data_IF_979063048294
#
_entry.id   IF_979063048294
#
_cell.length_a   1.000
_cell.length_b   1.000
_cell.length_c   1.000
_cell.angle_alpha   90.00
_cell.angle_beta   90.00
_cell.angle_gamma   90.00
#
_symmetry.space_group_name_H-M   'P 1'
#
loop_
_entity.id
_entity.type
_entity.pdbx_description
1 polymer ?
#
# COMPACT_ATOMS: atom_id res chain seq x y z
N UNK A 1 -6.23 35.31 48.73
CA UNK A 1 -6.23 34.55 47.52
C UNK A 1 -6.54 32.74 47.30
N UNK A 2 -7.56 32.50 46.22
CA UNK A 2 -8.61 31.36 45.91
C UNK A 2 -8.44 31.09 44.30
N UNK A 3 -6.77 31.69 43.62
CA UNK A 3 -7.46 31.34 41.86
C UNK A 3 -6.62 30.21 41.73
N UNK A 4 -5.97 29.23 42.93
CA UNK A 4 -4.67 28.47 42.29
C UNK A 4 -4.96 27.43 42.12
N UNK A 5 -6.39 26.43 42.00
CA UNK A 5 -6.48 25.33 42.15
C UNK A 5 -7.19 24.73 40.96
N UNK A 6 -8.17 25.86 39.94
CA UNK A 6 -9.01 25.18 39.00
C UNK A 6 -8.50 25.75 37.91
N UNK A 7 -7.58 26.66 37.66
CA UNK A 7 -6.67 26.61 36.43
C UNK A 7 -5.74 25.70 36.03
N UNK A 8 -5.04 25.25 37.14
CA UNK A 8 -3.93 24.21 36.76
C UNK A 8 -4.76 22.87 36.48
N UNK A 9 -5.91 22.45 36.82
CA UNK A 9 -6.51 21.68 36.80
C UNK A 9 -7.02 21.36 35.14
N UNK A 10 -7.64 22.55 34.96
CA UNK A 10 -8.06 22.64 33.34
C UNK A 10 -6.92 22.58 32.54
N UNK A 11 -5.53 23.44 32.92
CA UNK A 11 -4.74 23.41 32.24
C UNK A 11 -3.72 21.83 31.97
N UNK A 12 -4.40 20.88 32.95
CA UNK A 12 -3.50 19.77 32.89
C UNK A 12 -4.26 19.26 32.17
N UNK A 13 -5.77 19.16 32.18
CA UNK A 13 -6.63 18.23 31.21
C UNK A 13 -6.64 18.70 29.32
N UNK A 14 -6.35 20.32 29.38
CA UNK A 14 -6.05 20.75 28.23
C UNK A 14 -4.84 20.11 27.02
N UNK A 15 -4.00 20.00 28.47
CA UNK A 15 -2.58 19.25 27.99
C UNK A 15 -2.51 18.01 28.00
N UNK A 16 -2.85 17.14 28.87
CA UNK A 16 -3.72 16.00 28.60
C UNK A 16 -4.23 15.03 27.41
N UNK A 17 -5.22 15.76 26.75
CA UNK A 17 -5.87 15.88 25.16
C UNK A 17 -4.49 16.01 24.20
N UNK A 18 -4.04 17.21 24.72
CA UNK A 18 -2.75 17.35 23.28
C UNK A 18 -1.94 16.44 23.13
N UNK A 19 -1.61 15.72 24.29
CA UNK A 19 -0.31 14.64 23.82
C UNK A 19 -1.15 13.17 23.43
N UNK A 20 -1.85 12.76 23.19
CA UNK A 20 -2.44 11.61 22.40
C UNK A 20 -2.94 11.98 21.03
N UNK A 21 -2.46 12.72 20.36
CA UNK A 21 -2.71 13.26 18.95
C UNK A 21 -1.68 12.91 18.13
N UNK A 22 -0.14 12.31 18.53
CA UNK A 22 1.06 12.06 18.23
C UNK A 22 1.07 10.94 17.21
N UNK A 23 0.25 9.89 17.15
CA UNK A 23 1.02 8.41 16.69
C UNK A 23 -0.01 7.18 16.02
N UNK A 24 -1.29 8.37 15.87
CA UNK A 24 -2.52 7.38 14.31
C UNK A 24 -2.08 7.87 13.53
N UNK A 25 -1.27 8.63 12.64
CA UNK A 25 -1.28 8.86 11.37
C UNK A 25 -0.99 7.67 10.81
N UNK A 26 -0.26 6.60 10.58
CA UNK A 26 -0.35 5.14 9.77
C UNK A 26 -1.34 4.64 9.29
N UNK A 27 -2.91 4.91 10.31
CA UNK A 27 -3.75 4.08 10.45
C UNK A 27 -5.13 4.91 9.21
N UNK A 28 -4.98 4.16 8.29
CA UNK A 28 -6.19 4.90 7.24
C UNK A 28 -7.39 4.34 6.69
N UNK A 29 -8.45 4.57 6.66
CA UNK A 29 -9.63 3.63 6.68
C UNK A 29 -10.30 3.34 8.08
N UNK A 30 -11.30 2.31 7.94
CA UNK A 30 -11.65 1.25 9.10
C UNK A 30 -11.03 -0.19 8.90
N UNK A 31 -10.29 -0.71 10.14
CA UNK A 31 -9.45 -1.91 9.85
C UNK A 31 -9.90 -2.83 10.40
N UNK A 32 -9.69 -3.97 9.85
CA UNK A 32 -10.22 -5.10 9.75
C UNK A 32 -9.48 -6.19 8.85
N UNK A 33 -8.29 -6.47 9.13
CA UNK A 33 -7.15 -7.60 8.22
C UNK A 33 -8.37 -8.80 8.29
N UNK A 34 -8.61 -9.20 9.39
CA UNK A 34 -9.42 -10.69 9.46
C UNK A 34 -10.56 -11.04 8.50
N UNK A 35 -11.32 -9.93 8.06
CA UNK A 35 -12.01 -9.71 7.11
C UNK A 35 -12.09 -9.71 5.68
N UNK A 36 -10.34 -9.59 5.23
CA UNK A 36 -10.31 -8.99 4.00
C UNK A 36 -9.41 -10.39 3.22
N UNK A 37 -9.49 -9.96 2.11
CA UNK A 37 -8.25 -10.82 0.77
C UNK A 37 -7.16 -11.33 1.79
N UNK A 38 -6.35 -10.30 2.23
CA UNK A 38 -5.41 -10.51 3.21
C UNK A 38 -5.15 -10.73 3.94
N UNK A 39 -6.38 -12.03 4.52
CA UNK A 39 -6.26 -12.78 5.36
C UNK A 39 -5.92 -14.59 4.99
N UNK A 40 -5.12 -14.71 4.70
CA UNK A 40 -4.38 -15.68 4.42
C UNK A 40 -4.57 -17.30 5.16
N UNK A 41 -4.60 -16.98 6.09
CA UNK A 41 -4.76 -18.10 7.38
C UNK A 41 -5.89 -18.84 6.99
N UNK A 42 -6.16 -20.00 7.66
CA UNK A 42 -7.32 -21.27 7.84
C UNK A 42 -8.12 -20.46 7.60
N UNK A 43 -8.79 -19.19 8.30
CA UNK A 43 -9.72 -18.60 8.17
C UNK A 43 -10.26 -17.86 6.89
N UNK A 44 -9.35 -18.05 6.11
CA UNK A 44 -9.63 -17.07 4.73
C UNK A 44 -10.08 -17.38 4.34
N UNK A 45 -10.99 -16.28 3.32
CA UNK A 45 -11.84 -16.14 2.37
C UNK A 45 -11.29 -16.49 0.60
N UNK A 46 -10.52 -16.09 0.78
CA UNK A 46 -9.97 -15.95 -0.76
C UNK A 46 -8.41 -16.92 -0.53
N UNK A 47 -7.61 -17.83 -1.11
CA UNK A 47 -6.61 -18.49 -0.76
C UNK A 47 -5.80 -19.23 0.53
N UNK A 48 -6.88 -19.24 1.48
CA UNK A 48 -6.21 -19.79 2.59
C UNK A 48 -5.09 -20.55 3.13
N UNK A 49 -4.47 -20.40 3.91
CA UNK A 49 -3.65 -21.46 3.98
C UNK A 49 -4.74 -22.68 4.54
N UNK A 50 -4.07 -23.98 4.81
CA UNK A 50 -4.32 -25.29 4.89
C UNK A 50 -3.49 -25.66 6.37
N UNK A 51 -2.70 -25.13 6.97
CA UNK A 51 -2.35 -25.43 8.23
C UNK A 51 -1.52 -23.95 9.04
N UNK A 52 -2.02 -22.87 8.66
CA UNK A 52 -1.62 -21.65 9.47
C UNK A 52 -2.85 -21.08 9.78
N UNK A 53 -2.73 -20.60 11.39
CA UNK A 53 -4.11 -19.67 11.36
C UNK A 53 -3.66 -18.54 12.06
N UNK A 54 -2.46 -18.15 11.96
CA UNK A 54 -1.85 -16.51 12.43
C UNK A 54 -2.42 -15.83 11.08
N UNK A 55 -3.11 -14.73 11.37
CA UNK A 55 -3.56 -13.84 9.97
C UNK A 55 -2.15 -12.79 9.76
N UNK A 56 -1.29 -12.26 10.55
CA UNK A 56 -0.14 -11.34 10.37
C UNK A 56 0.91 -12.13 10.19
N UNK A 57 1.38 -13.75 9.98
CA UNK A 57 2.69 -14.51 10.27
C UNK A 57 3.04 -14.06 8.58
N UNK A 58 1.99 -13.94 7.22
CA UNK A 58 2.37 -14.17 6.07
C UNK A 58 2.92 -12.60 5.81
N UNK A 59 3.00 -11.58 6.74
CA UNK A 59 3.23 -10.30 6.52
C UNK A 59 4.51 -9.67 7.32
N UNK A 60 3.96 -10.55 8.75
CA UNK A 60 4.86 -9.67 9.71
C UNK A 60 5.49 -11.16 10.41
N UNK A 61 6.99 -10.52 11.34
CA UNK A 61 7.19 -11.71 12.36
C UNK A 61 8.09 -10.67 12.88
N UNK A 62 7.90 -11.33 14.45
CA UNK A 62 8.87 -10.23 15.48
C UNK A 62 10.25 -10.20 15.55
N UNK A 63 10.42 -11.12 14.94
CA UNK A 63 11.82 -11.68 14.63
C UNK A 63 12.73 -12.04 13.70
N UNK A 64 13.29 -11.51 13.05
CA UNK A 64 14.16 -12.30 11.88
C UNK A 64 13.63 -11.80 10.63
N UNK A 65 13.09 -10.45 10.57
CA UNK A 65 12.02 -9.93 9.38
C UNK A 65 13.45 -9.24 8.65
N UNK A 66 12.77 -8.92 7.33
CA UNK A 66 13.47 -8.10 6.25
C UNK A 66 13.57 -6.88 6.77
N UNK A 67 14.33 -5.43 6.77
CA UNK A 67 14.21 -4.45 7.23
C UNK A 67 13.44 -3.31 5.62
N UNK A 68 13.05 -4.03 5.06
CA UNK A 68 11.93 -3.42 3.69
C UNK A 68 10.88 -3.05 4.45
N UNK A 69 10.46 -3.49 5.30
CA UNK A 69 9.23 -3.08 5.77
C UNK A 69 8.91 -2.79 7.32
N UNK A 70 7.60 -2.72 7.72
CA UNK A 70 8.00 -2.97 9.59
C UNK A 70 7.88 -4.45 9.93
N UNK A 71 8.61 -5.00 10.27
CA UNK A 71 9.00 -6.64 10.58
C UNK A 71 8.68 -7.17 9.34
N UNK A 72 8.29 -6.71 7.78
CA UNK A 72 8.28 -7.64 6.96
C UNK A 72 8.74 -8.90 6.87
N UNK A 73 7.85 -10.57 7.06
CA UNK A 73 7.92 -11.26 6.94
C UNK A 73 8.14 -12.22 5.46
N UNK A 74 8.91 -11.56 4.28
CA UNK A 74 9.01 -12.14 3.64
C UNK A 74 9.88 -11.41 2.56
N UNK A 75 10.61 -12.28 1.73
CA UNK A 75 11.85 -11.89 0.48
C UNK A 75 11.07 -11.41 -0.36
N UNK A 76 11.82 -9.65 -0.72
CA UNK A 76 11.57 -8.92 -2.04
C UNK A 76 11.91 -10.33 -2.88
N UNK A 77 10.77 -10.11 -4.29
CA UNK A 77 11.31 -10.89 -5.52
C UNK A 77 12.52 -9.78 -6.04
N UNK A 78 13.98 -10.75 -7.06
CA UNK A 78 14.27 -9.89 -8.28
C UNK A 78 14.26 -9.78 -9.19
N UNK A 79 12.71 -9.16 -9.12
CA UNK A 79 11.60 -8.75 -10.71
C UNK A 79 12.32 -7.25 -10.47
N UNK A 80 12.82 -6.56 -12.41
CA UNK A 80 13.10 -5.84 -13.14
C UNK A 80 11.76 -5.31 -13.33
N UNK A 81 10.83 -4.43 -13.11
CA UNK A 81 9.72 -4.06 -14.02
C UNK A 81 9.81 -2.77 -14.99
N UNK A 82 9.49 -2.99 -16.31
CA UNK A 82 8.84 -1.75 -17.21
C UNK A 82 7.96 -0.99 -16.46
N UNK A 83 8.77 0.02 -16.32
CA UNK A 83 7.86 1.24 -15.57
C UNK A 83 6.98 1.77 -17.07
N UNK A 84 6.07 3.02 -16.19
CA UNK A 84 5.56 4.09 -16.69
C UNK A 84 5.71 4.57 -18.27
N UNK A 85 5.12 4.86 -19.25
CA UNK A 85 5.58 6.02 -20.04
C UNK A 85 4.71 6.69 -20.73
N UNK A 86 4.75 8.01 -20.84
CA UNK A 86 3.68 8.95 -21.48
C UNK A 86 3.90 9.94 -22.00
N UNK A 87 3.88 11.04 -22.71
CA UNK A 87 4.17 11.86 -23.24
C UNK A 87 4.11 12.81 -22.13
N UNK A 88 2.63 12.98 -21.43
CA UNK A 88 2.61 14.15 -19.98
C UNK A 88 3.25 13.39 -18.58
N UNK A 89 3.90 12.52 -19.00
CA UNK A 89 4.56 12.17 -17.12
C UNK A 89 5.83 13.17 -17.13
N UNK A 90 6.36 13.39 -16.20
CA UNK A 90 7.10 14.48 -15.41
C UNK A 90 8.63 14.18 -16.25
N UNK A 91 9.36 14.95 -16.27
CA UNK A 91 10.33 14.68 -16.38
C UNK A 91 11.40 13.87 -15.54
N UNK A 92 10.95 14.51 -14.70
CA UNK A 92 12.00 13.76 -13.37
C UNK A 92 10.99 12.23 -13.59
N UNK A 93 10.05 11.94 -13.03
CA UNK A 93 9.72 10.44 -13.36
C UNK A 93 10.50 9.73 -14.56
N UNK A 94 10.47 10.19 -15.57
CA UNK A 94 11.13 9.61 -16.97
C UNK A 94 12.26 9.53 -17.27
N UNK A 95 13.07 10.02 -16.08
CA UNK A 95 14.66 10.06 -15.85
C UNK A 95 14.75 8.60 -14.76
N UNK A 96 14.29 8.99 -14.01
CA UNK A 96 14.09 7.72 -13.28
C UNK A 96 13.48 6.31 -12.84
N UNK A 97 12.70 6.37 -13.82
CA UNK A 97 12.20 4.81 -14.43
C UNK A 97 13.00 3.98 -15.15
N UNK A 98 14.66 3.87 -14.59
CA UNK A 98 15.72 2.86 -14.96
C UNK A 98 15.80 2.12 -13.33
N UNK A 99 16.01 3.00 -12.46
CA UNK A 99 15.22 2.34 -11.06
C UNK A 99 14.45 1.29 -10.45
N UNK A 100 14.73 0.69 -9.79
CA UNK A 100 13.70 -0.85 -10.02
C UNK A 100 12.57 0.46 -9.22
N UNK A 101 11.80 -0.68 -8.41
CA UNK A 101 10.45 -0.12 -7.78
C UNK A 101 11.15 -0.11 -6.33
N UNK A 102 10.45 0.93 -5.17
CA UNK A 102 11.08 1.07 -4.05
C UNK A 102 10.60 0.47 -3.03
N UNK A 103 11.23 -0.12 -2.01
CA UNK A 103 11.28 -1.27 -0.75
C UNK A 103 9.90 -1.32 -0.52
N UNK A 104 9.16 0.14 -0.32
CA UNK A 104 7.68 0.20 0.32
C UNK A 104 7.08 -0.23 -0.95
N UNK A 105 6.73 -0.05 -2.09
CA UNK A 105 6.05 -0.88 -3.28
C UNK A 105 5.96 -2.35 -3.41
N UNK A 106 7.21 -2.76 -2.93
CA UNK A 106 7.38 -4.37 -3.55
C UNK A 106 7.66 -5.06 -2.15
N UNK A 107 7.05 -4.26 -0.85
CA UNK A 107 6.15 -5.29 0.04
C UNK A 107 4.89 -5.53 -0.50
N UNK A 108 3.81 -4.74 -1.17
CA UNK A 108 2.94 -5.49 -1.66
C UNK A 108 3.43 -6.18 -3.37
N UNK A 109 4.16 -5.95 -4.00
CA UNK A 109 4.51 -6.42 -5.32
C UNK A 109 5.31 -7.67 -5.04
N UNK A 110 5.56 -8.27 -3.59
CA UNK A 110 6.30 -9.71 -2.90
C UNK A 110 4.83 -10.71 -3.22
N UNK A 111 4.20 -10.29 -3.05
CA UNK A 111 2.68 -11.09 -3.23
C UNK A 111 1.75 -10.60 -4.49
N UNK A 112 2.21 -9.22 -5.13
CA UNK A 112 1.30 -9.43 -6.10
C UNK A 112 1.91 -9.46 -7.75
N UNK A 113 3.00 -9.31 -7.48
CA UNK A 113 3.89 -9.99 -8.75
C UNK A 113 4.01 -11.26 -9.44
N UNK A 114 3.65 -12.48 -8.58
CA UNK A 114 3.09 -13.85 -8.66
C UNK A 114 4.84 -14.43 -8.71
N UNK A 115 5.83 -13.57 -8.70
CA UNK A 115 7.11 -14.14 -8.90
C UNK A 115 7.55 -14.93 -8.10
N UNK A 116 6.90 -14.98 -6.96
CA UNK A 116 7.27 -16.23 -5.68
C UNK A 116 5.93 -16.66 -4.59
N UNK A 117 6.00 -17.38 -3.98
CA UNK A 117 4.60 -17.98 -3.54
C UNK A 117 4.19 -16.94 -2.16
N UNK A 118 3.06 -16.85 -2.13
CA UNK A 118 2.47 -15.57 -1.16
C UNK A 118 2.87 -16.24 0.38
N UNK A 119 3.35 -17.64 0.46
CA UNK A 119 3.01 -18.84 1.67
C UNK A 119 4.88 -19.11 2.10
N UNK A 120 5.50 -18.58 1.48
CA UNK A 120 6.74 -18.57 1.34
C UNK A 120 7.26 -17.15 2.30
N UNK A 121 7.51 -17.49 3.85
CA UNK A 121 7.94 -17.06 5.03
C UNK A 121 8.94 -16.72 5.31
N UNK A 122 9.94 -15.69 5.74
CA UNK A 122 11.39 -15.58 6.28
C UNK A 122 11.35 -16.29 7.65
N UNK A 123 10.24 -16.06 8.62
CA UNK A 123 10.19 -16.68 10.23
C UNK A 123 8.82 -17.23 9.94
N UNK A 124 8.71 -18.63 9.85
CA UNK A 124 7.54 -19.57 9.92
C UNK A 124 7.09 -19.30 11.61
N UNK A 125 6.15 -19.84 11.67
CA UNK A 125 5.13 -20.29 13.22
C UNK A 125 6.36 -21.13 13.68
N UNK A 126 6.15 -21.72 15.03
CA UNK A 126 7.13 -23.01 15.07
C UNK A 126 6.16 -24.24 15.44
N UNK A 127 4.97 -24.05 14.88
CA UNK A 127 4.06 -25.02 15.41
C UNK A 127 3.69 -25.80 13.96
N UNK A 128 3.93 -24.83 12.78
CA UNK A 128 3.19 -25.62 11.36
C UNK A 128 4.29 -25.72 10.49
N UNK A 129 5.54 -24.70 10.57
CA UNK A 129 6.87 -24.14 9.64
C UNK A 129 6.23 -23.20 8.63
N UNK A 130 6.23 -23.56 7.30
CA UNK A 130 6.67 -23.31 6.36
C UNK A 130 4.52 -23.21 5.82
N UNK A 131 3.94 -22.12 6.06
CA UNK A 131 2.62 -21.89 5.76
C UNK A 131 2.36 -23.09 4.04
N UNK A 132 1.10 -23.38 3.60
CA UNK A 132 1.19 -24.12 2.94
C UNK A 132 -0.29 -24.08 2.38
N UNK A 133 -0.39 -23.59 1.34
CA UNK A 133 -1.52 -22.98 0.27
C UNK A 133 -2.68 -24.08 -0.04
N UNK A 134 -4.26 -23.99 0.61
CA UNK A 134 -5.18 -25.17 0.67
C UNK A 134 -5.53 -25.52 -1.21
N UNK A 135 -4.63 -24.66 -2.28
CA UNK A 135 -5.24 -25.00 -3.57
C UNK A 135 -4.03 -24.10 -4.09
N UNK A 136 -3.03 -24.83 -5.13
CA UNK A 136 -2.45 -24.25 -5.96
C UNK A 136 -1.21 -24.19 -5.74
N UNK A 137 0.14 -23.54 -5.91
CA UNK A 137 1.06 -23.54 -5.84
C UNK A 137 1.63 -22.18 -4.65
N UNK A 138 0.25 -21.52 -4.53
CA UNK A 138 0.45 -20.76 -3.93
C UNK A 138 0.78 -18.81 -4.24
N UNK A 139 1.07 -18.80 -5.96
CA UNK A 139 1.62 -17.61 -6.55
C UNK A 139 0.07 -16.87 -7.00
N UNK A 140 0.32 -15.87 -7.07
CA UNK A 140 -1.33 -15.01 -7.61
C UNK A 140 -1.29 -14.87 -9.36
N UNK A 141 -0.42 -16.17 -9.80
CA UNK A 141 -0.12 -15.99 -11.27
C UNK A 141 -1.38 -16.60 -12.09
N UNK A 142 -2.53 -17.10 -11.33
CA UNK A 142 -3.40 -17.89 -11.88
C UNK A 142 -4.76 -17.19 -10.83
N UNK A 143 -5.81 -16.93 -11.95
CA UNK A 143 -6.76 -16.19 -10.84
C UNK A 143 -7.38 -17.48 -10.00
N UNK A 144 -7.16 -17.16 -8.35
CA UNK A 144 -7.97 -18.12 -7.31
C UNK A 144 -9.03 -18.00 -7.52
N UNK A 145 -10.16 -18.98 -8.09
CA UNK A 145 -11.33 -19.24 -8.96
C UNK A 145 -11.96 -18.55 -9.71
N UNK A 146 -11.22 -18.35 -10.73
CA UNK A 146 -11.33 -17.53 -11.98
C UNK A 146 -11.73 -15.83 -11.52
N UNK A 147 -11.55 -15.78 -9.93
CA UNK A 147 -11.39 -13.80 -9.48
C UNK A 147 -10.30 -13.26 -10.22
N UNK A 148 -10.48 -12.42 -11.03
CA UNK A 148 -9.26 -12.06 -11.53
C UNK A 148 -8.13 -11.13 -10.26
N UNK A 149 -7.53 -11.25 -9.84
CA UNK A 149 -6.87 -10.70 -8.69
C UNK A 149 -6.52 -9.22 -9.46
N UNK A 150 -6.17 -8.14 -8.60
CA UNK A 150 -5.76 -7.03 -8.62
C UNK A 150 -4.79 -6.91 -9.90
N UNK A 151 -5.19 -6.36 -10.82
CA UNK A 151 -4.19 -6.88 -12.55
C UNK A 151 -2.91 -5.31 -12.41
N UNK A 152 -2.19 -5.99 -11.30
CA UNK A 152 -1.08 -5.22 -10.80
C UNK A 152 0.35 -5.78 -11.77
N UNK A 153 0.80 -4.98 -12.74
CA UNK A 153 1.93 -5.39 -13.45
C UNK A 153 2.08 -6.36 -14.65
N UNK A 154 0.33 -6.57 -15.13
CA UNK A 154 -0.19 -7.59 -15.79
C UNK A 154 -0.73 -6.63 -17.02
N UNK A 155 0.87 -7.29 -18.16
CA UNK A 155 0.97 -5.94 -19.22
C UNK A 155 -0.71 -7.00 -20.19
N UNK A 156 -0.50 -6.68 -21.12
CA UNK A 156 -2.06 -6.75 -22.37
C UNK A 156 -0.95 -7.42 -23.73
N UNK A 157 -0.92 -8.47 -24.06
CA UNK A 157 -1.06 -9.30 -25.18
C UNK A 157 -1.57 -8.02 -26.55
N UNK A 158 -1.08 -8.24 -27.44
CA UNK A 158 -1.41 -7.42 -28.43
C UNK A 158 -2.99 -7.47 -28.87
N UNK A 159 -3.66 -8.56 -28.41
CA UNK A 159 -5.03 -8.79 -28.79
C UNK A 159 -6.27 -8.34 -27.44
N UNK A 160 -5.31 -7.74 -26.84
CA UNK A 160 -6.25 -7.20 -25.15
C UNK A 160 -6.42 -8.16 -24.09
N UNK A 161 -5.28 -9.74 -24.67
CA UNK A 161 -5.61 -10.39 -23.48
C UNK A 161 -4.89 -10.18 -22.34
N UNK A 162 -4.96 -10.42 -20.89
CA UNK A 162 -4.44 -10.76 -19.84
C UNK A 162 -3.03 -11.17 -19.90
N UNK A 163 -1.49 -10.67 -20.25
CA UNK A 163 -0.54 -11.36 -19.71
C UNK A 163 0.23 -11.99 -18.71
N UNK A 164 -0.03 -13.22 -18.22
CA UNK A 164 -0.25 -13.13 -16.44
C UNK A 164 1.25 -13.28 -16.36
N UNK A 165 2.94 -13.08 -17.30
CA UNK A 165 3.37 -13.16 -16.46
C UNK A 165 4.33 -12.14 -17.54
N UNK A 166 3.86 -10.74 -16.62
CA UNK A 166 4.34 -9.53 -16.84
C UNK A 166 5.28 -8.88 -16.10
N UNK A 167 6.12 -8.15 -16.12
CA UNK A 167 6.52 -7.50 -14.84
C UNK A 167 6.46 -5.72 -15.70
N UNK A 168 5.22 -5.68 -15.51
CA UNK A 168 4.93 -4.12 -16.58
C UNK A 168 3.84 -3.75 -15.87
N UNK A 169 4.40 -2.35 -15.49
CA UNK A 169 3.54 -1.11 -14.64
C UNK A 169 3.46 -0.32 -15.79
N UNK A 170 3.87 -0.45 -17.23
CA UNK A 170 3.49 0.67 -17.80
C UNK A 170 1.61 1.01 -18.18
N UNK A 171 0.97 0.45 -18.15
CA UNK A 171 -0.42 0.99 -17.89
C UNK A 171 -1.03 1.22 -16.63
N UNK A 172 0.15 1.77 -15.54
CA UNK A 172 -0.42 1.55 -13.79
C UNK A 172 -0.19 2.99 -13.87
N UNK A 173 -0.78 3.35 -12.51
CA UNK A 173 -0.51 4.83 -12.02
C UNK A 173 0.74 4.61 -11.57
N UNK A 174 1.55 6.14 -12.30
CA UNK A 174 3.12 5.88 -11.28
C UNK A 174 3.14 5.59 -9.90
N UNK A 175 3.88 4.86 -9.46
CA UNK A 175 4.29 4.87 -8.09
C UNK A 175 6.27 4.66 -8.16
N UNK A 176 6.52 4.33 -6.72
CA UNK A 176 8.02 4.58 -6.74
C UNK A 176 8.78 6.19 -7.24
N UNK A 177 7.95 7.04 -6.87
CA UNK A 177 8.96 8.64 -7.38
C UNK A 177 8.40 9.83 -6.17
N UNK A 178 9.58 10.73 -6.30
CA UNK A 178 9.53 11.55 -5.46
C UNK A 178 8.47 12.41 -5.75
N UNK A 179 6.88 12.89 -4.91
CA UNK A 179 5.97 13.78 -5.42
C UNK A 179 6.25 15.39 -5.80
N UNK A 180 7.62 16.13 -4.78
CA UNK A 180 7.66 17.35 -4.85
C UNK A 180 8.51 17.65 -6.02
N UNK A 181 9.25 16.66 -6.86
CA UNK A 181 10.23 16.76 -7.53
C UNK A 181 9.07 16.61 -9.02
N UNK A 182 8.07 15.83 -8.90
CA UNK A 182 7.01 16.30 -10.04
C UNK A 182 6.35 17.74 -9.94
N UNK A 183 6.18 18.05 -8.70
CA UNK A 183 4.94 18.65 -8.53
C UNK A 183 6.14 20.09 -9.12
N UNK A 184 6.97 20.47 -8.97
CA UNK A 184 8.00 21.32 -9.33
C UNK A 184 8.38 20.96 -10.72
N UNK A 185 8.14 20.47 -11.57
CA UNK A 185 8.30 20.07 -12.86
C UNK A 185 7.69 21.01 -13.74
N UNK A 186 7.62 22.51 -13.47
CA UNK A 186 7.04 23.15 -14.38
C UNK A 186 6.57 23.15 -16.23
N UNK A 187 7.38 22.32 -16.53
CA UNK A 187 7.10 21.80 -17.78
C UNK A 187 6.10 20.92 -18.39
N UNK A 188 6.03 20.24 -17.21
CA UNK A 188 4.77 19.44 -17.12
C UNK A 188 3.90 19.62 -16.07
N UNK A 189 4.13 20.04 -15.35
CA UNK A 189 2.87 20.76 -14.06
C UNK A 189 2.69 22.39 -14.64
N UNK A 190 2.44 22.72 -15.53
CA UNK A 190 2.61 24.26 -15.96
C UNK A 190 1.10 24.76 -15.85
N UNK A 191 0.17 23.90 -15.49
CA UNK A 191 -1.07 24.77 -14.89
C UNK A 191 -1.13 24.80 -13.79
N UNK A 192 -0.51 24.19 -12.69
CA UNK A 192 -0.54 23.84 -11.52
C UNK A 192 -2.03 22.76 -11.30
N UNK A 193 -1.41 21.74 -11.95
CA UNK A 193 -2.20 20.68 -12.29
C UNK A 193 -2.11 19.58 -11.73
N UNK A 194 -1.26 19.94 -9.83
CA UNK A 194 -1.17 19.19 -8.86
C UNK A 194 -1.35 19.89 -7.62
N UNK A 195 -1.96 19.37 -6.61
CA UNK A 195 -1.86 19.69 -5.10
C UNK A 195 -0.53 19.72 -4.39
N UNK A 196 -0.44 20.39 -3.58
CA UNK A 196 1.08 20.44 -2.97
C UNK A 196 0.81 19.19 -1.69
N UNK A 197 1.61 18.74 -1.34
CA UNK A 197 1.68 17.54 -0.67
C UNK A 197 0.71 17.80 0.87
N UNK A 198 1.14 18.55 1.26
CA UNK A 198 -0.04 19.49 2.46
C UNK A 198 -1.64 19.35 2.13
N UNK A 199 -1.91 19.84 0.90
CA UNK A 199 -3.10 19.75 0.47
C UNK A 199 -3.77 18.31 0.29
N UNK A 200 -2.64 17.53 -0.24
CA UNK A 200 -3.06 16.15 -0.80
C UNK A 200 -3.21 15.16 0.55
N UNK A 201 -2.30 15.77 1.23
CA UNK A 201 -2.42 14.61 2.88
C UNK A 201 -3.42 15.30 3.59
N UNK A 202 -4.39 16.59 3.33
CA UNK A 202 -5.43 17.00 4.14
C UNK A 202 -6.58 16.26 3.01
N UNK A 203 -6.43 16.23 1.79
CA UNK A 203 -7.84 15.31 1.54
C UNK A 203 -7.36 13.80 1.76
N UNK A 204 -6.72 13.42 2.35
CA UNK A 204 -6.87 12.06 3.12
C UNK A 204 -5.36 11.21 2.12
N UNK A 205 -4.90 11.53 0.96
CA UNK A 205 -3.45 10.42 1.11
C UNK A 205 -2.48 10.43 2.22
N UNK A 206 -1.65 9.34 1.47
CA UNK A 206 -0.21 9.95 2.57
C UNK A 206 1.13 9.43 1.20
N UNK A 207 2.18 9.89 1.92
CA UNK A 207 3.21 9.79 1.08
C UNK A 207 4.39 9.02 2.02
N UNK A 208 4.93 8.42 1.00
CA UNK A 208 6.44 7.58 2.02
C UNK A 208 7.76 8.33 2.03
N UNK A 209 8.51 7.99 2.72
CA UNK A 209 8.54 7.45 4.02
C UNK A 209 7.31 8.72 5.02
N UNK A 210 6.62 8.02 6.03
CA UNK A 210 5.69 8.84 6.66
C UNK A 210 6.95 10.25 7.35
N UNK A 211 6.26 11.36 7.65
CA UNK A 211 6.76 12.20 8.17
C UNK A 211 8.59 12.65 7.99
N UNK A 212 8.58 11.94 6.86
CA UNK A 212 9.70 12.56 5.95
C UNK A 212 9.71 13.94 5.38
N UNK A 213 10.74 14.88 5.09
CA UNK A 213 10.40 15.97 4.57
C UNK A 213 10.08 15.75 3.47
N UNK A 214 9.45 17.13 2.62
CA UNK A 214 8.55 16.76 1.50
C UNK A 214 9.15 16.34 -0.02
N UNK A 215 10.99 17.12 0.32
CA UNK A 215 11.79 16.20 -0.74
C UNK A 215 12.04 15.37 -0.82
N UNK A 216 11.73 14.36 0.13
CA UNK A 216 12.12 12.99 0.04
C UNK A 216 10.48 12.24 0.27
N UNK A 217 10.03 12.43 0.73
CA UNK A 217 8.08 12.02 0.33
C UNK A 217 8.11 11.56 -1.35
N UNK A 218 7.54 10.36 -1.20
CA UNK A 218 7.38 9.39 -2.84
C UNK A 218 5.75 9.39 -2.58
N UNK A 219 5.65 8.84 -3.89
CA UNK A 219 4.11 8.18 -4.05
C UNK A 219 4.23 6.66 -4.42
N UNK A 220 3.86 5.74 -3.63
CA UNK A 220 4.00 4.59 -3.50
C UNK A 220 2.80 3.61 -3.69
N UNK A 221 2.09 2.23 -3.45
CA UNK A 221 0.92 1.68 -3.54
C UNK A 221 0.66 2.12 -2.25
N UNK A 222 1.13 2.30 -1.27
CA UNK A 222 0.48 2.26 0.05
C UNK A 222 -0.03 3.76 0.46
N UNK A 223 0.52 4.72 -0.83
CA UNK A 223 -0.20 6.08 -1.06
C UNK A 223 -1.53 6.11 -0.95
N UNK A 224 -2.00 4.90 -1.86
CA UNK A 224 -3.50 5.23 -2.24
C UNK A 224 -4.14 3.94 -1.55
N UNK A 225 -3.54 2.50 -1.07
CA UNK A 225 -3.95 0.96 -0.71
C UNK A 225 -3.28 1.14 1.08
N UNK A 226 -4.30 0.04 1.64
CA UNK A 226 -3.87 -0.36 3.10
C UNK A 226 -4.36 -1.53 3.16
N UNK A 227 -3.41 -2.63 3.21
CA UNK A 227 -4.03 -4.18 3.47
C UNK A 227 -4.18 -4.36 4.80
N UNK A 228 -4.73 -3.50 5.61
CA UNK A 228 -5.46 -3.56 6.64
C UNK A 228 -6.62 -3.26 6.68
N UNK A 229 -7.29 -2.73 6.28
CA UNK A 229 -9.03 -1.67 5.90
C UNK A 229 -8.95 -2.43 5.53
N UNK A 230 -10.54 -2.63 6.26
CA UNK A 230 -11.85 -3.44 6.54
C UNK A 230 -12.77 -3.41 5.14
N UNK A 231 -11.67 -4.32 4.17
CA UNK A 231 -12.45 -4.54 2.73
C UNK A 231 -12.40 -5.93 2.21
N UNK A 232 -13.65 -6.54 2.05
CA UNK A 232 -13.56 -7.80 1.73
C UNK A 232 -13.97 -8.00 0.30
N UNK A 233 -14.12 -8.82 -0.20
CA UNK A 233 -14.75 -9.32 -1.86
C UNK A 233 -16.33 -9.73 -1.14
N UNK A 234 -16.28 -10.67 0.10
CA UNK A 234 -17.88 -10.95 0.78
C UNK A 234 -18.24 -9.95 1.97
N UNK A 235 -17.66 -8.66 2.58
CA UNK A 235 -17.61 -8.47 3.68
C UNK A 235 -17.13 -7.26 3.66
N UNK A 236 -16.57 -6.48 4.85
CA UNK A 236 -16.28 -4.77 5.23
C UNK A 236 -16.97 -3.70 4.45
N UNK A 237 -16.27 -2.90 4.59
CA UNK A 237 -16.62 -1.47 3.95
C UNK A 237 -16.73 -1.18 2.75
N UNK A 238 -17.23 -1.23 1.37
CA UNK A 238 -17.57 -1.30 0.19
C UNK A 238 -16.86 0.11 0.07
N UNK A 239 -16.97 1.51 0.51
CA UNK A 239 -16.71 2.50 0.18
C UNK A 239 -15.03 2.57 0.35
N UNK A 240 -14.31 1.46 0.99
CA UNK A 240 -12.86 1.62 0.55
C UNK A 240 -12.36 0.56 -0.53
N UNK A 241 -13.30 -0.03 -1.55
CA UNK A 241 -12.68 -0.97 -2.83
C UNK A 241 -11.64 -0.24 -3.76
N UNK A 242 -10.64 -0.50 -3.85
CA UNK A 242 -10.03 -1.94 -3.02
C UNK A 242 -9.06 -1.59 -2.37
N UNK A 243 -9.18 -1.72 -0.81
CA UNK A 243 -8.21 -1.38 0.31
C UNK A 243 -7.75 -0.29 -0.02
N UNK A 244 -8.52 1.17 -0.21
CA UNK A 244 -8.12 2.50 -0.23
C UNK A 244 -7.82 2.95 0.90
N UNK A 245 -7.16 3.64 0.99
CA UNK A 245 -6.90 4.46 2.42
C UNK A 245 -8.34 5.50 2.73
N UNK A 246 -8.99 6.21 1.53
CA UNK A 246 -9.97 7.09 1.89
C UNK A 246 -10.53 6.60 0.66
N UNK A 247 -12.53 6.78 0.96
CA UNK A 247 -13.34 6.42 -0.17
C UNK A 247 -13.31 7.31 -1.71
N UNK A 248 -13.23 6.56 -2.63
CA UNK A 248 -12.40 7.35 -3.65
C UNK A 248 -14.30 7.88 -4.38
N UNK A 249 -15.29 8.14 -3.94
CA UNK A 249 -16.62 8.43 -4.17
C UNK A 249 -16.47 9.78 -4.91
N UNK A 250 -16.71 9.98 -5.76
CA UNK A 250 -16.93 11.48 -6.79
C UNK A 250 -15.35 11.77 -7.45
N UNK A 251 -14.25 10.43 -7.28
CA UNK A 251 -13.23 10.84 -7.85
C UNK A 251 -12.19 11.66 -6.51
N UNK A 252 -12.71 11.32 -5.52
CA UNK A 252 -12.06 11.92 -4.13
C UNK A 252 -10.57 11.97 -4.23
N UNK A 253 -10.07 10.60 -4.15
CA UNK A 253 -8.78 10.07 -4.07
C UNK A 253 -8.21 10.44 -5.33
N UNK A 254 -8.29 10.58 -6.57
CA UNK A 254 -7.33 11.10 -7.71
C UNK A 254 -7.36 12.63 -7.52
N UNK A 255 -8.56 13.35 -7.16
CA UNK A 255 -8.94 15.23 -6.83
C UNK A 255 -7.96 15.42 -5.46
N UNK A 256 -7.49 14.32 -4.86
CA UNK A 256 -6.57 14.59 -3.74
C UNK A 256 -5.30 15.07 -4.08
N UNK A 257 -4.61 14.23 -5.13
CA UNK A 257 -3.34 15.18 -5.89
C UNK A 257 -3.37 15.71 -6.77
N UNK A 258 -4.65 15.24 -8.10
CA UNK A 258 -4.72 16.37 -9.31
C UNK A 258 -5.80 17.45 -9.28
N UNK A 259 -5.42 18.90 -10.03
CA UNK A 259 -6.44 19.94 -9.80
C UNK A 259 -6.84 19.64 -11.91
N UNK A 260 -8.27 19.01 -11.43
CA UNK A 260 -8.38 18.87 -12.79
C UNK A 260 -9.86 19.56 -13.38
#
# INVERSE_FOLDING_TARGET
>A
MKINKVIILLGCVALAVAVFAGEALAVRGPQGVANTSHNLSTSGNIAPSNNEDEICVFCHTPHGSSTDGPLWNRNNSSVVYTHYTSSTLSTFVASTRTANVNPESMLCLSCHDGSISMYTVINPTNDVGQPTPAVGDGTMRDGFLNIQGPKIGQGRNPDGTVNPVSNDLSDDHPISFKYQAVHDDTTKNNAARLHTIAEAEAAGVRFLPENAPDADKRVECSSCHDPHVDYGIFTGDPNYKPFLITPNTGSALCLACHIK
#
